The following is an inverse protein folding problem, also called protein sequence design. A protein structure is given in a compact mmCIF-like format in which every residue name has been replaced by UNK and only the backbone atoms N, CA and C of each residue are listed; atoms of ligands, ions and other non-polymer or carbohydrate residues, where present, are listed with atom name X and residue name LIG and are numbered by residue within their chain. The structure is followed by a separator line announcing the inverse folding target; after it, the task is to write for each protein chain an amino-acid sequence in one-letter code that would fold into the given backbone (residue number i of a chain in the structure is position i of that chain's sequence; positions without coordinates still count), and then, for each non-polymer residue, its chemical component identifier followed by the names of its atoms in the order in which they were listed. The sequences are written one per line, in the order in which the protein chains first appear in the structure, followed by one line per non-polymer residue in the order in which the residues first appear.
data_IF_776887219658
#
_entry.id   IF_776887219658
#
_cell.length_a   1.000
_cell.length_b   1.000
_cell.length_c   1.000
_cell.angle_alpha   90.00
_cell.angle_beta   90.00
_cell.angle_gamma   90.00
#
_symmetry.space_group_name_H-M   'P 1'
#
loop_
_entity.id
_entity.type
_entity.pdbx_description
1 polymer ?
#
# COMPACT_ATOMS: atom_id res chain seq x y z
N UNK A 1 -19.93 11.57 15.56
CA UNK A 1 -19.44 10.97 14.56
C UNK A 1 -20.44 9.92 14.43
N UNK A 2 -20.45 9.22 13.29
CA UNK A 2 -21.56 8.23 12.87
C UNK A 2 -21.20 6.89 14.35
N UNK A 3 -22.04 6.65 15.10
CA UNK A 3 -22.50 5.54 15.69
C UNK A 3 -23.32 4.47 15.62
N UNK A 4 -23.94 4.80 14.32
CA UNK A 4 -25.06 4.49 13.32
C UNK A 4 -25.16 3.26 12.61
N UNK A 5 -23.30 2.89 11.99
CA UNK A 5 -22.53 1.87 11.32
C UNK A 5 -22.88 0.75 11.81
N UNK A 6 -23.55 -0.14 11.93
CA UNK A 6 -23.53 -1.30 12.83
C UNK A 6 -22.72 -2.57 12.09
N UNK A 7 -21.54 -2.92 12.25
CA UNK A 7 -20.82 -3.98 11.52
C UNK A 7 -21.48 -5.48 11.44
N UNK A 8 -21.28 -5.19 10.04
CA UNK A 8 -21.91 -6.28 9.24
C UNK A 8 -21.10 -7.64 9.65
N UNK A 9 -22.00 -8.71 10.66
CA UNK A 9 -21.46 -9.90 11.06
C UNK A 9 -20.97 -10.76 10.32
N UNK A 10 -19.68 -11.65 10.59
CA UNK A 10 -19.09 -12.52 10.10
C UNK A 10 -19.86 -13.23 9.17
N UNK A 11 -21.42 -14.06 9.38
CA UNK A 11 -22.14 -14.97 8.92
C UNK A 11 -22.68 -14.02 7.83
N UNK A 12 -23.18 -12.86 7.90
CA UNK A 12 -23.65 -11.88 6.87
C UNK A 12 -23.13 -11.32 5.59
N UNK A 13 -21.51 -11.48 5.95
CA UNK A 13 -20.40 -11.26 5.23
C UNK A 13 -20.16 -12.14 4.29
N UNK A 14 -20.24 -13.69 4.95
CA UNK A 14 -19.83 -14.74 4.07
C UNK A 14 -20.95 -15.02 3.25
N UNK A 15 -22.53 -14.79 3.68
CA UNK A 15 -23.39 -14.77 2.65
C UNK A 15 -23.16 -13.77 1.34
N UNK A 16 -22.83 -12.42 1.71
CA UNK A 16 -22.50 -11.55 0.54
C UNK A 16 -21.30 -11.82 -0.56
N UNK A 17 -20.59 -12.60 0.09
CA UNK A 17 -19.19 -12.34 -0.74
C UNK A 17 -19.75 -13.66 -1.95
N UNK A 18 -20.47 -14.84 -1.36
CA UNK A 18 -20.98 -15.51 -2.73
C UNK A 18 -21.61 -15.11 -3.94
N UNK A 19 -22.32 -13.86 -3.51
CA UNK A 19 -22.96 -13.52 -4.78
C UNK A 19 -21.97 -12.20 -5.47
N UNK A 20 -20.78 -11.96 -5.07
CA UNK A 20 -20.03 -10.93 -5.83
C UNK A 20 -18.72 -12.33 -7.24
N UNK A 21 -18.49 -10.86 -8.02
CA UNK A 21 -17.93 -11.14 -9.01
C UNK A 21 -16.56 -11.47 -8.72
N UNK A 22 -15.61 -12.82 -8.83
CA UNK A 22 -14.50 -12.63 -8.21
C UNK A 22 -13.47 -12.18 -7.85
N UNK A 23 -13.35 -10.89 -9.42
CA UNK A 23 -12.51 -9.87 -9.24
C UNK A 23 -12.59 -8.62 -8.19
N UNK A 24 -14.29 -8.71 -7.99
CA UNK A 24 -14.64 -8.13 -6.53
C UNK A 24 -14.37 -8.64 -5.43
N UNK A 25 -14.07 -10.16 -5.42
CA UNK A 25 -13.63 -10.43 -3.73
C UNK A 25 -11.97 -10.50 -3.37
N UNK A 26 -11.11 -10.33 -4.85
CA UNK A 26 -9.70 -10.22 -5.22
C UNK A 26 -9.74 -8.59 -4.52
N UNK A 27 -10.26 -7.77 -5.10
CA UNK A 27 -10.45 -6.04 -5.01
C UNK A 27 -10.52 -5.77 -3.37
N UNK A 28 -11.76 -6.52 -2.43
CA UNK A 28 -11.55 -6.81 -1.43
C UNK A 28 -11.04 -7.19 -0.47
N UNK A 29 -10.07 -8.24 -0.72
CA UNK A 29 -8.81 -8.90 -0.12
C UNK A 29 -7.86 -7.52 0.09
N UNK A 30 -7.50 -7.19 -1.69
CA UNK A 30 -6.20 -6.23 -1.38
C UNK A 30 -6.69 -5.04 -0.69
N UNK A 31 -7.97 -4.43 -0.67
CA UNK A 31 -8.51 -3.43 0.50
C UNK A 31 -8.33 -3.57 1.85
N UNK A 32 -8.43 -4.71 2.21
CA UNK A 32 -8.56 -4.88 3.66
C UNK A 32 -7.08 -5.34 4.12
N UNK A 33 -6.22 -5.81 3.43
CA UNK A 33 -4.82 -6.35 3.25
C UNK A 33 -4.02 -4.56 3.35
N UNK A 34 -4.43 -4.07 3.09
CA UNK A 34 -3.72 -2.44 2.79
C UNK A 34 -4.19 -1.92 3.56
N UNK A 35 -5.44 -2.15 4.26
CA UNK A 35 -5.90 -0.98 5.63
C UNK A 35 -5.30 -1.86 6.64
N UNK A 36 -5.07 -2.98 6.55
CA UNK A 36 -3.94 -4.07 7.57
C UNK A 36 -2.92 -3.34 7.63
N UNK A 37 -2.06 -3.34 6.78
CA UNK A 37 -0.92 -2.42 6.54
C UNK A 37 -0.85 -1.19 7.21
N UNK A 38 -1.44 -0.68 6.87
CA UNK A 38 -1.68 1.21 7.15
C UNK A 38 -2.29 1.06 8.85
N UNK A 39 -3.31 0.38 9.18
CA UNK A 39 -3.49 0.58 10.81
C UNK A 39 -2.16 -0.09 11.36
N UNK A 40 -1.38 -0.80 10.94
CA UNK A 40 0.17 -1.57 11.53
C UNK A 40 1.34 -0.45 11.65
N UNK A 41 1.26 0.00 10.74
CA UNK A 41 1.89 1.32 10.02
C UNK A 41 1.48 2.58 11.58
N UNK A 42 0.57 2.66 11.58
CA UNK A 42 0.40 3.77 12.31
C UNK A 42 0.07 3.17 13.91
N UNK A 43 0.39 2.10 14.16
CA UNK A 43 0.21 1.80 15.47
C UNK A 43 1.60 1.40 15.60
N UNK A 44 2.25 1.44 15.20
CA UNK A 44 4.30 1.23 14.94
C UNK A 44 4.42 2.86 15.51
N UNK A 45 4.00 4.25 14.65
CA UNK A 45 4.27 5.60 14.98
C UNK A 45 3.60 5.90 16.12
N UNK A 46 2.37 5.17 16.48
CA UNK A 46 2.00 5.82 17.90
C UNK A 46 2.70 5.20 19.13
N UNK A 47 2.99 4.14 19.11
CA UNK A 47 4.01 3.86 19.80
C UNK A 47 5.46 4.56 19.98
N UNK A 48 6.38 4.84 18.94
CA UNK A 48 7.39 5.44 19.02
C UNK A 48 7.04 6.70 19.83
N UNK A 49 5.82 7.60 19.54
CA UNK A 49 5.37 8.86 19.62
C UNK A 49 5.20 8.83 21.06
N UNK A 50 4.71 7.57 21.53
CA UNK A 50 4.37 7.29 23.17
C UNK A 50 5.42 7.47 23.96
N UNK A 51 6.32 6.95 22.95
CA UNK A 51 7.78 6.19 24.02
C UNK A 51 8.75 8.11 24.23
N UNK A 52 8.68 8.88 23.32
CA UNK A 52 9.17 9.67 22.63
C UNK A 52 9.22 10.90 23.03
N UNK A 53 7.47 11.07 23.08
CA UNK A 53 7.23 12.89 23.13
C UNK A 53 5.68 12.99 24.25
N UNK A 54 5.79 11.58 25.15
CA UNK A 54 4.47 11.63 26.47
C UNK A 54 5.40 12.16 27.31
N UNK A 55 4.86 13.00 27.97
CA UNK A 55 5.61 14.16 29.07
C UNK A 55 4.83 12.69 30.62
N UNK A 56 3.20 12.78 29.99
CA UNK A 56 2.19 12.84 31.19
C UNK A 56 1.71 11.10 31.11
N UNK A 57 1.69 10.59 31.82
CA UNK A 57 0.69 8.85 31.63
C UNK A 57 -0.66 8.98 31.64
N UNK A 58 -1.21 10.30 31.83
CA UNK A 58 -2.73 10.58 30.82
C UNK A 58 -2.12 10.25 29.74
N UNK A 59 -1.18 11.24 29.04
CA UNK A 59 -1.90 11.05 27.24
C UNK A 59 -1.26 9.37 26.76
N UNK A 60 -0.08 8.72 27.77
CA UNK A 60 0.15 7.64 27.03
C UNK A 60 -1.20 6.64 27.03
N UNK A 61 -1.76 6.48 28.48
CA UNK A 61 -2.41 5.75 28.64
C UNK A 61 -4.23 6.27 27.12
N UNK A 62 -4.22 7.31 27.04
CA UNK A 62 -5.21 7.83 25.77
C UNK A 62 -4.47 6.93 24.40
N UNK A 63 -3.40 7.52 24.38
CA UNK A 63 -2.69 6.73 23.13
C UNK A 63 -2.59 5.04 23.10
N UNK A 64 -2.57 4.20 24.54
CA UNK A 64 -2.70 3.33 24.33
C UNK A 64 -4.15 2.16 24.54
N UNK A 65 -5.02 3.44 24.69
CA UNK A 65 -6.61 2.75 24.07
C UNK A 65 -6.39 3.05 22.60
N UNK A 66 -6.46 3.92 21.50
CA UNK A 66 -6.09 3.86 20.23
C UNK A 66 -5.32 2.74 19.68
N UNK A 67 -4.63 2.63 20.17
CA UNK A 67 -3.57 1.39 19.52
C UNK A 67 -4.70 0.02 20.07
N UNK A 68 -4.93 -0.25 21.13
CA UNK A 68 -5.92 -1.13 21.49
C UNK A 68 -7.01 -1.22 20.59
N UNK A 69 -7.75 -0.14 20.12
CA UNK A 69 -8.74 -0.45 19.69
C UNK A 69 -8.57 -0.53 17.95
N UNK A 70 -7.46 -0.17 17.64
CA UNK A 70 -7.01 -0.10 16.50
C UNK A 70 -6.69 -1.74 16.24
N UNK A 71 -5.70 -2.48 17.05
CA UNK A 71 -5.43 -3.75 17.00
C UNK A 71 -7.09 -4.69 16.97
N UNK A 72 -8.30 -4.35 17.72
CA UNK A 72 -9.58 -5.06 17.47
C UNK A 72 -10.07 -4.74 15.72
N UNK A 73 -9.86 -3.68 15.27
CA UNK A 73 -10.19 -3.59 13.88
C UNK A 73 -9.25 -4.45 13.09
N UNK A 74 -8.34 -4.26 13.23
CA UNK A 74 -7.05 -5.34 12.24
C UNK A 74 -7.20 -6.69 12.80
N UNK A 75 -7.90 -7.04 13.62
CA UNK A 75 -8.33 -8.72 14.18
C UNK A 75 -9.46 -8.86 13.17
N UNK A 76 -10.52 -7.69 13.38
CA UNK A 76 -12.05 -8.12 12.22
C UNK A 76 -11.53 -7.60 10.90
N UNK A 77 -10.64 -7.23 10.81
CA UNK A 77 -10.11 -7.24 9.02
C UNK A 77 -9.30 -8.82 8.68
N UNK A 78 -8.51 -8.91 9.52
CA UNK A 78 -7.95 -10.48 9.38
C UNK A 78 -8.83 -11.75 9.36
N UNK A 79 -9.75 -11.56 10.08
CA UNK A 79 -11.14 -12.84 10.03
C UNK A 79 -11.77 -12.95 8.94
N UNK A 80 -12.07 -11.60 8.67
CA UNK A 80 -12.66 -11.32 6.77
C UNK A 80 -11.94 -11.80 5.64
N UNK A 81 -10.32 -11.12 5.93
CA UNK A 81 -9.20 -11.56 4.54
C UNK A 81 -9.57 -13.27 4.54
N UNK A 82 -9.56 -14.19 6.10
CA UNK A 82 -9.29 -15.30 5.54
C UNK A 82 -10.90 -15.93 5.17
N UNK A 83 -12.30 -15.19 5.45
CA UNK A 83 -13.50 -15.76 4.49
C UNK A 83 -13.08 -15.33 3.27
N UNK A 84 -12.51 -14.47 2.69
CA UNK A 84 -12.26 -13.74 1.50
C UNK A 84 -11.11 -15.07 0.85
N UNK A 85 -10.30 -15.38 1.60
CA UNK A 85 -9.36 -16.50 1.17
C UNK A 85 -9.92 -17.89 1.19
N UNK A 86 -10.69 -18.19 1.59
CA UNK A 86 -11.82 -19.30 1.81
C UNK A 86 -12.51 -19.47 0.82
N UNK A 87 -13.27 -18.45 0.15
CA UNK A 87 -14.17 -17.89 -1.15
C UNK A 87 -13.54 -18.54 -2.39
N UNK A 88 -12.58 -17.78 -2.23
CA UNK A 88 -11.57 -17.86 -3.49
C UNK A 88 -10.53 -19.08 -3.97
N UNK A 89 -10.27 -20.18 -2.55
CA UNK A 89 -9.92 -21.37 -3.16
C UNK A 89 -11.21 -22.42 -3.54
N UNK A 90 -12.42 -21.99 -2.53
CA UNK A 90 -13.63 -22.58 -3.14
C UNK A 90 -14.17 -22.63 -4.28
N UNK A 91 -13.64 -21.63 -5.07
CA UNK A 91 -14.22 -21.26 -6.41
C UNK A 91 -13.03 -21.74 -7.53
N UNK A 92 -11.88 -22.89 -6.55
CA UNK A 92 -10.66 -23.02 -7.23
C UNK A 92 -9.65 -22.43 -7.62
N UNK A 93 -9.76 -21.25 -7.45
CA UNK A 93 -8.60 -19.90 -7.78
C UNK A 93 -7.71 -19.94 -6.65
N UNK A 94 -6.24 -19.83 -7.29
CA UNK A 94 -5.24 -19.10 -6.24
C UNK A 94 -5.37 -17.97 -5.38
N UNK A 95 -5.13 -18.42 -3.99
CA UNK A 95 -5.06 -16.83 -3.23
C UNK A 95 -3.32 -16.61 -3.78
N UNK A 96 -3.46 -15.47 -3.87
CA UNK A 96 -2.42 -14.16 -4.39
C UNK A 96 -1.97 -13.61 -2.62
N UNK A 97 -0.84 -14.19 -2.40
CA UNK A 97 -0.92 -12.95 -0.66
C UNK A 97 -0.84 -11.40 -1.15
N UNK A 98 -1.97 -10.82 -0.84
CA UNK A 98 -1.90 -9.28 -1.01
C UNK A 98 -1.08 -8.77 0.25
N UNK A 99 0.37 -8.60 -0.07
CA UNK A 99 1.12 -8.29 0.79
C UNK A 99 1.00 -7.87 2.09
N UNK A 100 1.47 -8.89 3.28
CA UNK A 100 2.20 -8.48 4.23
C UNK A 100 3.55 -9.50 4.39
N UNK A 101 4.49 -9.54 3.72
CA UNK A 101 5.46 -9.82 3.54
C UNK A 101 6.52 -9.65 5.11
N UNK A 102 5.69 -9.91 6.56
CA UNK A 102 6.76 -9.70 7.81
C UNK A 102 8.04 -10.41 7.53
N UNK A 103 8.94 -9.52 7.63
CA UNK A 103 10.22 -9.97 7.84
C UNK A 103 10.72 -10.79 8.75
N UNK A 104 9.76 -12.24 8.82
CA UNK A 104 9.95 -13.31 10.02
C UNK A 104 9.87 -14.70 9.03
N UNK A 105 10.34 -14.80 8.09
CA UNK A 105 10.50 -16.44 7.54
C UNK A 105 12.12 -16.20 6.97
N UNK A 106 13.04 -16.98 7.75
CA UNK A 106 14.23 -17.65 7.14
C UNK A 106 13.93 -18.75 6.60
N UNK A 107 13.78 -18.45 4.82
CA UNK A 107 13.25 -19.69 4.19
C UNK A 107 13.95 -19.76 3.21
N UNK A 108 15.16 -20.55 3.01
CA UNK A 108 16.08 -21.05 2.08
C UNK A 108 15.57 -21.55 0.63
N UNK A 109 16.27 -20.66 -0.61
CA UNK A 109 16.26 -21.65 -1.69
C UNK A 109 15.53 -21.37 -2.52
N UNK A 110 15.98 -20.78 -3.59
CA UNK A 110 15.93 -21.50 -5.04
C UNK A 110 14.22 -21.73 -5.95
N UNK A 111 14.00 -20.25 -6.73
CA UNK A 111 13.34 -20.61 -7.76
C UNK A 111 14.40 -19.55 -8.57
N UNK A 112 15.64 -20.01 -10.02
CA UNK A 112 15.24 -19.13 -10.98
C UNK A 112 13.93 -19.55 -11.85
N UNK A 113 13.50 -18.45 -12.84
CA UNK A 113 13.48 -19.02 -14.30
C UNK A 113 14.64 -18.28 -14.92
N UNK A 114 15.64 -18.61 -15.79
CA UNK A 114 16.76 -17.57 -16.49
C UNK A 114 15.44 -17.39 -18.00
N UNK A 115 15.97 -15.98 -17.77
CA UNK A 115 16.05 -15.26 -19.66
C UNK A 115 17.09 -14.64 -19.75
N UNK A 116 18.38 -14.69 -20.36
CA UNK A 116 19.63 -13.76 -20.84
C UNK A 116 18.55 -12.95 -21.97
N UNK A 117 19.47 -11.97 -21.99
CA UNK A 117 19.94 -11.39 -23.18
C UNK A 117 21.29 -9.80 -22.85
N UNK A 118 22.11 -10.26 -23.19
CA UNK A 118 22.76 -9.06 -23.20
C UNK A 118 23.50 -7.97 -24.27
N UNK A 119 22.45 -6.78 -23.89
CA UNK A 119 22.77 -5.70 -24.84
C UNK A 119 24.10 -5.07 -24.84
N UNK A 120 25.14 -5.07 -25.80
CA UNK A 120 26.53 -4.65 -25.52
C UNK A 120 26.69 -2.64 -25.90
N UNK A 121 28.08 -2.05 -25.44
CA UNK A 121 27.93 -1.07 -25.57
C UNK A 121 29.50 -1.13 -26.37
N UNK A 122 28.96 -0.42 -27.31
CA UNK A 122 30.52 0.50 -28.24
C UNK A 122 30.13 1.40 -29.31
N UNK A 123 30.33 2.39 -29.09
CA UNK A 123 31.17 3.20 -29.52
C UNK A 123 31.64 3.65 -31.02
N UNK A 124 32.18 4.88 -31.05
CA UNK A 124 32.36 5.80 -31.85
C UNK A 124 32.01 6.85 -33.16
N UNK A 125 31.70 7.98 -33.45
CA UNK A 125 32.29 8.91 -34.65
C UNK A 125 31.90 8.45 -35.84
N UNK A 126 31.41 9.56 -36.55
CA UNK A 126 31.43 11.00 -36.20
C UNK A 126 30.89 11.31 -38.25
N UNK A 127 30.69 12.86 -38.15
CA UNK A 127 30.84 13.63 -39.46
C UNK A 127 29.60 14.09 -40.75
N UNK A 128 29.40 15.27 -40.07
CA UNK A 128 28.70 16.06 -40.74
C UNK A 128 27.77 16.32 -42.01
N UNK A 129 26.57 16.99 -41.90
CA UNK A 129 26.46 17.96 -42.65
C UNK A 129 24.96 18.89 -42.44
N UNK A 130 24.86 20.09 -42.10
CA UNK A 130 23.69 21.19 -42.11
C UNK A 130 22.13 20.68 -42.18
N UNK A 131 21.25 21.37 -41.09
CA UNK A 131 20.67 22.68 -41.71
C UNK A 131 20.35 23.76 -40.38
N UNK A 132 20.18 24.87 -40.90
CA UNK A 132 20.44 26.02 -40.16
C UNK A 132 18.68 25.85 -38.87
N UNK A 133 19.49 26.82 -38.20
CA UNK A 133 18.03 27.26 -37.59
C UNK A 133 18.34 28.75 -37.75
N UNK A 134 17.08 29.81 -37.69
CA UNK A 134 17.23 31.34 -37.57
C UNK A 134 17.11 31.91 -36.16
N UNK A 135 18.22 32.80 -35.85
CA UNK A 135 17.80 33.63 -34.36
C UNK A 135 16.66 34.74 -34.57
N UNK A 136 16.58 35.06 -33.80
CA UNK A 136 15.59 36.84 -33.83
C UNK A 136 15.70 36.61 -32.16
N UNK A 137 16.63 37.38 -31.67
CA UNK A 137 16.31 38.58 -30.70
C UNK A 137 15.94 39.33 -30.94
N UNK A 138 14.81 40.44 -29.92
CA UNK A 138 14.80 41.52 -30.00
C UNK A 138 14.46 41.86 -28.21
N UNK A 139 15.28 42.78 -27.78
CA UNK A 139 14.90 43.35 -26.50
C UNK A 139 13.73 44.05 -26.40
N UNK A 140 12.71 44.60 -24.88
CA UNK A 140 12.53 45.45 -24.81
C UNK A 140 12.50 45.57 -23.10
N UNK A 141 13.06 46.48 -22.37
CA UNK A 141 12.83 46.70 -20.78
C UNK A 141 11.49 47.16 -20.51
N UNK A 142 11.03 46.76 -19.02
CA UNK A 142 10.51 47.08 -18.05
C UNK A 142 10.48 46.49 -16.65
N UNK A 143 10.83 47.90 -15.54
CA UNK A 143 10.72 48.24 -14.72
C UNK A 143 9.52 48.05 -13.92
N UNK A 144 9.16 47.30 -12.31
CA UNK A 144 7.96 46.84 -11.87
C UNK A 144 8.46 46.11 -10.53
N UNK A 145 8.08 46.90 -9.65
CA UNK A 145 8.27 46.67 -8.16
C UNK A 145 6.62 46.65 -7.64
N UNK A 146 6.36 45.42 -6.90
CA UNK A 146 5.19 45.43 -6.50
C UNK A 146 5.43 45.20 -4.73
N UNK A 147 5.28 46.27 -4.36
CA UNK A 147 4.55 46.25 -2.77
C UNK A 147 3.62 45.65 -2.88
#
# INVERSE_FOLDING_TARGET
MSAESTPITLAAFVEAIKELPLSSVYAKASELSNSISHLRRSNQELRVFMNESCDTEAEKRELENYITENEEVIRSMHERNLLLKSEIEGRGQRWIEMGDTTPDARADENHQPSASEPVTNGAQQELFTTRSFPDIQNDHEQDGVFL
#
